data_IF_605295294705
#
_entry.id   IF_605295294705
#
_cell.length_a   1.000
_cell.length_b   1.000
_cell.length_c   1.000
_cell.angle_alpha   90.00
_cell.angle_beta   90.00
_cell.angle_gamma   90.00
#
_symmetry.space_group_name_H-M   'P 1'
#
loop_
_entity.id
_entity.type
_entity.pdbx_description
1 polymer ?
#
# COMPACT_ATOMS: atom_id res chain seq x y z
N UNK A 1 3.44 14.05 7.80
CA UNK A 1 3.51 13.20 8.77
C UNK A 1 4.74 11.76 8.43
N UNK A 2 3.68 10.60 7.84
CA UNK A 2 4.42 9.88 6.93
C UNK A 2 5.42 9.31 6.56
N UNK A 3 5.25 10.31 5.14
CA UNK A 3 6.29 10.68 4.22
C UNK A 3 7.97 11.31 5.05
N UNK A 4 7.74 12.50 5.90
CA UNK A 4 8.71 13.10 6.86
C UNK A 4 9.23 11.97 7.74
N UNK A 5 8.67 11.05 8.14
CA UNK A 5 9.54 10.16 9.47
C UNK A 5 10.32 8.65 8.54
N UNK A 6 9.48 8.75 7.34
CA UNK A 6 10.57 7.53 6.30
C UNK A 6 11.39 8.42 5.84
N UNK A 7 11.37 9.71 5.53
CA UNK A 7 12.67 10.71 5.12
C UNK A 7 13.64 10.65 6.25
N UNK A 8 13.15 11.00 7.01
CA UNK A 8 14.51 10.96 8.85
C UNK A 8 15.15 9.43 9.02
N UNK A 9 14.60 8.48 8.34
CA UNK A 9 14.86 6.95 8.57
C UNK A 9 15.59 6.74 7.02
N UNK A 10 16.03 7.55 6.18
CA UNK A 10 17.03 7.49 5.34
C UNK A 10 16.39 6.49 3.90
N UNK A 11 15.14 6.83 4.33
CA UNK A 11 14.03 6.35 2.86
C UNK A 11 14.44 6.74 2.00
N UNK A 12 14.33 6.90 0.56
CA UNK A 12 13.66 7.28 -0.86
C UNK A 12 12.79 7.47 -0.89
N UNK A 13 11.58 8.53 -0.56
CA UNK A 13 10.06 8.65 -0.95
C UNK A 13 9.62 9.58 -2.03
N UNK A 14 8.79 8.58 -2.56
CA UNK A 14 8.50 9.37 -3.93
C UNK A 14 6.91 9.09 -3.53
N UNK A 15 6.41 10.52 -3.66
CA UNK A 15 4.47 10.78 -3.70
C UNK A 15 4.44 11.14 -4.76
N UNK A 16 2.40 10.57 -4.80
CA UNK A 16 1.28 11.15 -5.97
C UNK A 16 0.21 11.46 -4.91
N UNK A 17 -0.41 12.44 -5.52
CA UNK A 17 -1.63 12.44 -5.21
C UNK A 17 -2.43 13.56 -6.55
N UNK A 18 -3.61 12.56 -7.07
CA UNK A 18 -3.98 13.60 -8.31
C UNK A 18 -4.45 15.36 -7.63
N UNK A 19 -4.39 15.83 -7.08
CA UNK A 19 -4.99 17.23 -5.97
C UNK A 19 -3.66 18.25 -5.86
N UNK A 20 -3.34 17.04 -4.61
CA UNK A 20 -2.49 17.77 -3.44
C UNK A 20 -0.88 18.50 -4.24
N UNK A 21 -0.27 17.70 -5.20
CA UNK A 21 1.28 17.86 -5.44
C UNK A 21 2.10 19.17 -4.86
N UNK A 22 1.08 20.07 -5.66
CA UNK A 22 1.95 21.77 -5.88
C UNK A 22 2.61 21.77 -4.23
N UNK A 23 1.55 21.76 -3.05
CA UNK A 23 1.25 22.03 -1.85
C UNK A 23 2.39 20.79 -1.13
N UNK A 24 1.97 19.65 -1.74
CA UNK A 24 2.94 18.63 -1.33
C UNK A 24 4.58 19.24 -1.47
N UNK A 25 5.04 19.03 -2.43
CA UNK A 25 6.44 19.76 -2.83
C UNK A 25 6.94 20.95 -2.45
N UNK A 26 5.61 21.96 -1.90
CA UNK A 26 6.11 23.46 -1.43
C UNK A 26 6.74 22.60 0.59
N UNK A 27 6.05 22.08 0.94
CA UNK A 27 5.80 21.24 2.25
C UNK A 27 7.27 20.08 2.81
N UNK A 28 7.82 19.68 1.83
CA UNK A 28 8.35 18.67 1.86
C UNK A 28 9.24 18.91 0.31
N UNK A 29 10.09 19.47 0.09
CA UNK A 29 10.82 19.29 -1.03
C UNK A 29 11.91 18.13 -1.62
N UNK A 30 11.85 17.73 -0.42
CA UNK A 30 12.91 16.47 -0.81
C UNK A 30 11.90 14.87 -1.10
N UNK A 31 10.71 15.44 -1.38
CA UNK A 31 10.16 14.18 -1.74
C UNK A 31 10.01 14.23 -3.35
N UNK A 32 10.05 12.99 -4.02
CA UNK A 32 10.27 12.52 -5.64
C UNK A 32 9.01 12.80 -6.11
N UNK A 33 8.35 13.89 -6.67
CA UNK A 33 6.86 13.50 -6.84
C UNK A 33 7.16 13.09 -8.22
N UNK A 34 5.98 12.12 -8.37
CA UNK A 34 5.71 11.14 -9.37
C UNK A 34 4.60 11.79 -9.95
N UNK A 35 4.49 11.50 -11.74
CA UNK A 35 3.79 11.84 -12.93
C UNK A 35 2.64 11.30 -12.38
N UNK A 36 2.32 9.99 -12.21
CA UNK A 36 1.37 8.98 -11.57
C UNK A 36 1.40 7.36 -10.61
N UNK A 37 0.49 7.27 -10.06
CA UNK A 37 0.62 5.83 -9.51
C UNK A 37 1.27 4.71 -9.98
N UNK A 38 1.45 4.64 -11.50
CA UNK A 38 1.94 3.37 -12.13
C UNK A 38 4.12 3.90 -11.81
N UNK A 39 4.02 4.86 -12.14
CA UNK A 39 5.63 5.73 -12.33
C UNK A 39 6.06 5.66 -11.15
N UNK A 40 4.90 6.12 -9.94
CA UNK A 40 5.75 6.32 -8.48
C UNK A 40 6.02 4.70 -8.35
N UNK A 41 4.75 3.56 -8.15
CA UNK A 41 5.56 2.11 -8.04
C UNK A 41 6.49 1.57 -8.67
N UNK A 42 6.90 2.15 -9.93
CA UNK A 42 8.19 1.27 -10.41
C UNK A 42 9.22 1.37 -9.50
N UNK A 43 9.66 0.57 -8.96
CA UNK A 43 11.28 -0.14 -8.14
C UNK A 43 11.18 0.42 -7.03
N UNK A 44 10.00 0.89 -6.73
CA UNK A 44 9.32 0.73 -4.97
C UNK A 44 9.66 -0.60 -3.99
N UNK A 45 9.99 -0.16 -2.76
CA UNK A 45 9.76 -2.07 -2.36
C UNK A 45 8.96 -1.65 -1.50
N UNK A 46 7.51 -0.75 -1.20
CA UNK A 46 6.82 -0.66 -0.38
C UNK A 46 5.54 1.05 -0.93
N UNK A 47 4.57 0.51 -1.04
CA UNK A 47 3.55 1.60 -1.52
C UNK A 47 3.06 1.77 0.16
N UNK A 48 2.66 2.90 0.40
CA UNK A 48 1.54 3.47 1.60
C UNK A 48 0.44 4.14 0.93
N UNK A 49 -0.78 3.82 1.06
CA UNK A 49 -1.95 4.82 0.86
C UNK A 49 -2.41 5.70 2.40
N UNK A 50 -2.23 6.94 2.13
CA UNK A 50 -2.71 8.11 2.64
C UNK A 50 -3.69 8.68 2.21
N UNK A 51 -4.46 8.60 1.27
CA UNK A 51 -5.63 8.64 1.14
C UNK A 51 -6.66 8.10 0.12
N UNK A 52 -7.99 8.01 0.04
CA UNK A 52 -8.86 7.19 -0.39
C UNK A 52 -8.97 7.64 -1.74
N UNK A 53 -8.25 8.12 -3.11
CA UNK A 53 -8.86 8.77 -4.12
C UNK A 53 -9.37 7.45 -4.95
N UNK A 54 -10.33 7.82 -5.76
CA UNK A 54 -10.86 6.94 -6.64
C UNK A 54 -10.11 6.24 -8.04
N UNK A 55 -9.12 7.04 -8.51
CA UNK A 55 -8.43 6.73 -8.84
C UNK A 55 -7.62 5.54 -8.62
N UNK A 56 -7.31 5.32 -7.02
CA UNK A 56 -6.43 4.49 -6.34
C UNK A 56 -7.01 3.28 -6.24
N UNK A 57 -8.46 3.07 -5.68
CA UNK A 57 -9.38 2.37 -6.01
C UNK A 57 -9.48 1.64 -7.74
N UNK A 58 -9.20 2.14 -8.39
CA UNK A 58 -9.06 1.57 -9.37
C UNK A 58 -8.51 1.12 -10.92
N UNK A 59 -6.88 0.64 -9.82
CA UNK A 59 -5.61 0.62 -10.23
C UNK A 59 -5.78 -0.24 -10.06
N UNK A 60 -5.03 -0.71 -12.00
CA UNK A 60 -4.87 -2.35 -12.40
C UNK A 60 -3.58 -3.01 -11.33
N UNK A 61 -3.86 -3.40 -10.16
CA UNK A 61 -2.41 -4.00 -9.55
C UNK A 61 -2.21 -4.86 -9.89
N UNK A 62 -1.87 -5.40 -10.82
CA UNK A 62 -0.97 -6.71 -11.28
C UNK A 62 0.32 -5.80 -11.99
N UNK A 63 -0.15 -4.82 -12.71
CA UNK A 63 0.23 -4.03 -13.32
C UNK A 63 1.43 -2.86 -12.35
N UNK A 64 1.22 -3.00 -10.78
CA UNK A 64 1.45 -2.30 -9.50
C UNK A 64 2.14 -3.25 -9.56
N UNK A 65 2.31 -4.76 -8.97
CA UNK A 65 2.77 -6.05 -8.51
C UNK A 65 4.01 -5.53 -9.57
N UNK A 66 4.01 -6.10 -10.62
CA UNK A 66 5.39 -6.30 -11.85
C UNK A 66 6.31 -5.01 -11.93
N UNK A 67 5.60 -3.71 -11.76
CA UNK A 67 6.40 -2.83 -11.69
C UNK A 67 7.06 -2.29 -9.66
N UNK A 68 6.73 -3.21 -9.24
CA UNK A 68 7.34 -2.96 -8.01
C UNK A 68 8.52 -4.06 -7.49
N UNK A 69 9.58 -3.41 -7.07
CA UNK A 69 10.77 -4.09 -6.28
C UNK A 69 10.53 -5.36 -5.51
N UNK A 70 9.97 -4.93 -4.35
CA UNK A 70 9.42 -5.47 -3.27
C UNK A 70 7.70 -4.91 -3.63
N UNK A 71 6.54 -6.24 -3.39
CA UNK A 71 5.17 -5.84 -3.74
C UNK A 71 4.58 -5.61 -2.13
N UNK A 72 5.18 -4.99 -1.48
CA UNK A 72 4.51 -4.68 -0.09
C UNK A 72 3.86 -3.48 -0.39
N UNK A 73 2.44 -3.37 0.63
CA UNK A 73 1.31 -2.84 0.47
C UNK A 73 1.04 -2.33 2.32
N UNK A 74 1.09 -0.80 2.50
CA UNK A 74 0.62 -0.52 3.86
C UNK A 74 -0.70 0.44 3.24
N UNK A 75 -1.71 0.07 3.64
CA UNK A 75 -2.93 0.25 3.21
C UNK A 75 -4.15 1.48 4.53
N UNK A 76 -3.58 2.69 4.79
CA UNK A 76 -4.39 2.77 5.72
C UNK A 76 -5.18 3.47 5.49
N UNK A 77 -5.98 3.57 4.43
CA UNK A 77 -7.36 3.53 4.10
C UNK A 77 -8.37 2.66 3.89
N UNK A 78 -7.64 0.92 4.07
CA UNK A 78 -8.88 0.11 3.78
C UNK A 78 -9.14 -0.11 2.16
N UNK A 79 -8.36 0.39 1.39
CA UNK A 79 -9.12 0.12 -0.22
C UNK A 79 -9.26 -0.68 -0.62
N UNK A 80 -8.16 -1.42 -0.63
CA UNK A 80 -8.43 -2.68 -1.41
C UNK A 80 -9.00 -4.17 -0.07
N UNK A 81 -9.01 -5.10 -1.17
CA UNK A 81 -9.59 -6.17 -0.18
C UNK A 81 -7.96 -7.06 -0.01
N UNK A 82 -7.66 -7.98 1.12
CA UNK A 82 -6.83 -8.12 1.41
C UNK A 82 -6.57 -10.05 0.45
N UNK A 83 -7.97 -10.26 0.42
CA UNK A 83 -7.52 -11.63 0.26
C UNK A 83 -7.25 -11.70 -1.47
N UNK A 84 -7.96 -10.49 -1.99
CA UNK A 84 -7.17 -10.30 -3.42
C UNK A 84 -5.76 -9.84 -3.40
N UNK A 85 -5.19 -9.16 -2.73
CA UNK A 85 -4.14 -8.50 -2.65
C UNK A 85 -3.35 -9.72 -2.05
N UNK A 86 -3.07 -10.44 -1.47
CA UNK A 86 -2.72 -12.09 -1.09
C UNK A 86 -2.75 -13.00 -2.53
N UNK A 87 -3.78 -12.66 -3.10
CA UNK A 87 -3.86 -13.63 -4.27
C UNK A 87 -2.82 -13.12 -5.40
N UNK A 88 -3.10 -12.15 -5.52
CA UNK A 88 -1.48 -11.16 -6.38
C UNK A 88 -0.39 -11.00 -5.94
N UNK A 89 0.05 -11.79 -4.83
CA UNK A 89 1.23 -11.97 -4.43
C UNK A 89 1.67 -10.84 -3.70
N UNK A 90 1.27 -9.87 -2.78
CA UNK A 90 1.10 -8.73 -2.41
C UNK A 90 1.52 -9.27 -0.69
N UNK A 91 2.37 -8.59 -0.10
CA UNK A 91 2.55 -8.26 1.31
C UNK A 91 1.44 -7.25 1.97
N UNK A 92 0.36 -7.41 2.04
CA UNK A 92 -0.86 -6.82 2.41
C UNK A 92 -0.99 -6.28 3.96
N UNK A 93 -1.17 -5.11 4.57
CA UNK A 93 -1.46 -4.69 5.54
C UNK A 93 -2.12 -3.23 5.51
N UNK A 94 -3.56 -3.57 6.19
CA UNK A 94 -4.81 -2.57 6.24
C UNK A 94 -4.28 -2.38 7.77
N UNK A 95 -5.26 -1.44 7.90
CA UNK A 95 -5.38 -0.68 9.09
C UNK A 95 -7.13 -1.48 10.27
N UNK A 96 -6.21 -2.23 11.53
CA UNK A 96 -7.66 -3.18 11.91
C UNK A 96 -8.33 -3.99 11.26
N UNK A 97 -7.71 -4.42 10.44
CA UNK A 97 -7.63 -5.98 9.89
C UNK A 97 -6.81 -7.01 10.38
N UNK A 98 -7.08 -8.04 11.23
CA UNK A 98 -6.28 -8.97 11.47
C UNK A 98 -4.96 -9.31 11.47
N UNK A 99 -4.14 -9.39 11.78
CA UNK A 99 -3.05 -9.78 10.97
C UNK A 99 -2.29 -11.54 11.77
N UNK A 100 -1.74 -12.39 11.52
CA UNK A 100 -1.25 -13.46 12.18
C UNK A 100 0.14 -13.15 12.38
N UNK A 101 1.00 -13.77 13.89
CA UNK A 101 2.18 -13.55 14.12
C UNK A 101 3.40 -13.29 13.43
N UNK A 102 3.32 -13.85 12.55
CA UNK A 102 3.81 -13.99 11.04
C UNK A 102 3.37 -13.17 9.66
N UNK A 103 2.47 -12.35 10.13
CA UNK A 103 2.20 -10.97 8.95
C UNK A 103 1.23 -11.64 8.05
N UNK A 104 1.13 -12.71 8.18
CA UNK A 104 -0.74 -12.81 7.06
C UNK A 104 -1.36 -12.43 7.49
N UNK A 105 -2.66 -12.53 6.74
CA UNK A 105 -4.17 -12.29 7.12
C UNK A 105 -4.36 -13.37 8.24
N UNK A 106 -5.24 -13.18 8.96
CA UNK A 106 -5.90 -14.05 9.70
C UNK A 106 -6.75 -14.89 8.70
N UNK A 107 -6.46 -15.96 8.75
CA UNK A 107 -7.71 -16.71 7.57
C UNK A 107 -8.80 -16.12 8.53
N UNK A 108 -10.27 -15.66 7.84
CA UNK A 108 -11.24 -15.99 8.45
C UNK A 108 -11.45 -17.65 8.52
N UNK A 109 -11.90 -17.99 9.80
CA UNK A 109 -12.26 -19.64 10.16
C UNK A 109 -13.51 -19.40 9.29
N UNK A 110 -13.69 -20.43 8.67
CA UNK A 110 -15.26 -20.56 7.51
C UNK A 110 -16.30 -21.21 8.71
N UNK A 111 -17.56 -20.53 9.12
CA UNK A 111 -18.48 -20.95 10.40
C UNK A 111 -18.66 -22.57 9.30
N UNK A 112 -18.16 -23.67 9.73
CA UNK A 112 -18.28 -24.99 9.38
C UNK A 112 -17.67 -26.11 10.03
N UNK A 113 -16.07 -25.88 10.46
CA UNK A 113 -15.63 -26.93 10.49
C UNK A 113 -15.17 -27.26 11.85
N UNK A 114 -16.74 -27.87 12.51
CA UNK A 114 -16.69 -28.18 13.47
C UNK A 114 -15.61 -29.66 13.53
N UNK A 115 -14.07 -29.88 13.94
CA UNK A 115 -13.89 -30.94 14.15
C UNK A 115 -14.26 -31.93 15.82
N UNK A 116 -15.12 -32.75 14.91
CA UNK A 116 -15.50 -33.62 15.92
C UNK A 116 -14.50 -34.79 15.85
N UNK A 117 -14.27 -34.65 17.67
CA UNK A 117 -13.07 -35.94 18.02
C UNK A 117 -14.10 -37.21 18.56
#
# INVERSE_FOLDING_TARGET
EIARRLVENGAQVRAYDPVGMMRAATIMPELIMAEDAYALAKGCDALVVCTEWNEFMHLDMERVHKAMRQPVIVDGRNIYDPVEMARLGFHYRGIGRGYGPDGQPIEEVQPGEVREQ
#
